data_IF_005942041565
#
_entry.id   IF_005942041565
#
_cell.length_a   1.000
_cell.length_b   1.000
_cell.length_c   1.000
_cell.angle_alpha   90.00
_cell.angle_beta   90.00
_cell.angle_gamma   90.00
#
_symmetry.space_group_name_H-M   'P 1'
#
loop_
_entity.id
_entity.type
_entity.pdbx_description
1 polymer ?
#
# COMPACT_ATOMS: atom_id res chain seq x y z
N UNK A 1 -19.09 -12.84 -7.50
CA UNK A 1 -18.99 -11.47 -5.95
C UNK A 1 -19.94 -10.68 -6.58
N UNK A 2 -20.32 -9.35 -5.77
CA UNK A 2 -21.52 -8.76 -6.05
C UNK A 2 -20.59 -6.95 -6.26
N UNK A 3 -19.84 -6.85 -5.21
CA UNK A 3 -19.29 -5.68 -4.94
C UNK A 3 -17.77 -5.83 -4.02
N UNK A 4 -16.94 -4.76 -3.91
CA UNK A 4 -15.98 -4.62 -3.59
C UNK A 4 -15.10 -4.43 -4.39
N UNK A 5 -13.70 -4.27 -3.64
CA UNK A 5 -12.33 -3.30 -4.82
C UNK A 5 -11.56 -5.03 -5.83
N UNK A 6 -12.16 -6.31 -5.21
CA UNK A 6 -11.50 -7.38 -5.55
C UNK A 6 -12.88 -7.76 -6.58
N UNK A 7 -13.96 -7.23 -7.24
CA UNK A 7 -14.73 -7.76 -7.82
C UNK A 7 -15.22 -7.06 -8.68
N UNK A 8 -14.69 -7.98 -10.20
CA UNK A 8 -15.11 -7.21 -11.58
C UNK A 8 -15.76 -8.25 -12.62
N UNK A 9 -16.84 -7.89 -13.20
CA UNK A 9 -17.57 -8.29 -14.08
C UNK A 9 -18.73 -9.73 -13.15
N UNK A 10 -18.56 -9.45 -12.24
CA UNK A 10 -19.76 -10.25 -11.08
C UNK A 10 -18.52 -11.56 -10.55
N UNK A 11 -17.09 -11.54 -10.99
CA UNK A 11 -15.78 -12.43 -10.64
C UNK A 11 -15.27 -11.94 -10.08
N UNK A 12 -14.42 -12.86 -8.77
CA UNK A 12 -12.95 -12.44 -8.05
C UNK A 12 -12.10 -12.16 -9.10
N UNK A 13 -11.65 -10.73 -8.48
CA UNK A 13 -10.18 -10.15 -9.33
C UNK A 13 -9.03 -11.83 -8.91
N UNK A 14 -8.18 -11.89 -9.83
CA UNK A 14 -7.01 -12.74 -9.62
C UNK A 14 -6.54 -12.67 -8.37
N UNK A 15 -5.53 -13.46 -7.80
CA UNK A 15 -4.52 -13.47 -6.74
C UNK A 15 -3.12 -12.22 -7.28
N UNK A 16 -2.85 -11.42 -6.75
CA UNK A 16 -1.99 -10.42 -7.17
C UNK A 16 -2.39 -8.97 -7.59
N UNK A 17 -3.33 -8.87 -8.11
CA UNK A 17 -4.27 -7.73 -8.65
C UNK A 17 -4.39 -6.36 -7.23
N UNK A 18 -3.73 -5.26 -7.67
CA UNK A 18 -3.17 -4.55 -6.87
C UNK A 18 -5.07 -4.43 -6.32
N UNK A 19 -5.52 -3.99 -5.14
CA UNK A 19 -6.37 -3.12 -4.99
C UNK A 19 -6.24 -2.01 -4.19
N UNK A 20 -5.26 -2.00 -3.37
CA UNK A 20 -5.19 -0.45 -2.76
C UNK A 20 -3.33 -0.23 -3.20
N UNK A 21 -2.90 0.99 -3.47
CA UNK A 21 -1.91 1.66 -3.75
C UNK A 21 -1.42 1.90 -2.22
N UNK A 22 0.09 1.87 -2.37
CA UNK A 22 0.87 2.19 -1.11
C UNK A 22 1.01 3.88 -1.11
N UNK A 23 0.66 4.51 0.46
CA UNK A 23 0.35 6.17 -0.03
C UNK A 23 1.94 6.73 0.41
N UNK A 24 3.02 6.21 0.73
CA UNK A 24 4.11 6.52 0.81
C UNK A 24 5.40 4.77 1.25
N UNK A 25 6.49 5.02 1.30
CA UNK A 25 7.79 4.12 1.68
C UNK A 25 7.62 3.03 2.67
N UNK A 26 6.76 3.44 3.21
CA UNK A 26 6.53 2.88 4.45
C UNK A 26 4.78 2.06 4.36
N UNK A 27 4.14 1.97 3.81
CA UNK A 27 3.44 1.22 3.47
C UNK A 27 3.30 -0.41 2.57
N UNK A 28 2.61 -1.10 2.40
CA UNK A 28 2.15 -1.91 2.01
C UNK A 28 1.22 -1.89 1.32
N UNK A 29 1.21 -1.90 -0.64
CA UNK A 29 0.24 -2.19 -1.37
C UNK A 29 -0.36 -3.63 -1.06
N UNK A 30 -1.66 -3.33 -0.97
CA UNK A 30 -2.81 -4.91 -0.76
C UNK A 30 -2.81 -5.60 -1.71
N UNK A 31 -3.01 -6.67 -2.10
CA UNK A 31 -3.39 -7.21 -3.39
C UNK A 31 -4.35 -7.93 -3.09
N UNK A 32 -5.27 -8.46 -4.16
CA UNK A 32 -6.90 -9.53 -4.17
C UNK A 32 -6.04 -10.86 -3.97
N UNK A 33 -6.59 -11.44 -2.79
CA UNK A 33 -6.29 -12.89 -2.57
C UNK A 33 -6.97 -13.87 -3.72
N UNK A 34 -7.85 -13.49 -4.39
CA UNK A 34 -8.24 -14.45 -5.57
C UNK A 34 -9.78 -15.19 -5.33
N UNK A 35 -10.07 -15.46 -3.83
CA UNK A 35 -10.84 -15.84 -3.14
C UNK A 35 -11.76 -14.71 -2.49
N UNK A 36 -11.36 -13.59 -2.35
CA UNK A 36 -12.41 -12.46 -1.69
C UNK A 36 -12.91 -11.56 -2.79
N UNK A 37 -13.81 -10.81 -2.49
CA UNK A 37 -14.07 -9.69 -3.07
C UNK A 37 -14.04 -8.62 -2.64
N UNK A 38 -13.55 -8.61 -0.90
CA UNK A 38 -13.11 -7.58 -0.04
C UNK A 38 -11.24 -7.09 -0.88
N UNK A 39 -10.90 -6.31 -0.61
CA UNK A 39 -9.15 -5.85 -0.64
C UNK A 39 -9.05 -6.28 0.83
N UNK A 40 -7.89 -6.45 0.85
CA UNK A 40 -7.31 -7.29 2.60
C UNK A 40 -7.32 -6.10 3.66
N UNK A 41 -7.48 -5.77 4.64
CA UNK A 41 -7.32 -4.65 5.48
C UNK A 41 -5.62 -4.37 5.53
N UNK A 42 -5.93 -2.60 5.63
CA UNK A 42 -4.56 -2.11 5.20
C UNK A 42 -3.06 -2.27 6.36
N UNK A 43 -2.25 -2.89 6.13
CA UNK A 43 -1.07 -2.92 7.22
C UNK A 43 0.16 -2.19 5.92
N UNK A 44 1.30 -1.93 7.21
CA UNK A 44 2.11 -1.09 6.84
C UNK A 44 3.68 -1.76 6.90
N UNK A 45 4.72 -1.69 6.72
CA UNK A 45 5.92 -1.57 6.93
C UNK A 45 5.77 -1.94 8.92
N UNK A 46 6.72 -2.72 8.80
CA UNK A 46 7.07 -3.09 10.02
C UNK A 46 8.34 -1.63 10.81
N UNK A 47 7.87 -0.91 12.16
CA UNK A 47 8.27 -0.32 12.28
C UNK A 47 10.22 -0.51 12.49
N UNK A 48 10.99 0.57 12.12
CA UNK A 48 12.55 0.41 11.61
C UNK A 48 13.06 0.31 10.43
N UNK A 49 12.20 -0.14 9.74
CA UNK A 49 12.52 -0.04 7.95
C UNK A 49 12.97 0.97 7.67
N UNK A 50 14.07 1.22 6.80
CA UNK A 50 14.39 2.43 6.14
C UNK A 50 14.07 3.15 5.08
N UNK A 51 13.37 4.19 4.70
CA UNK A 51 12.24 5.01 4.01
C UNK A 51 13.08 6.44 3.52
N UNK A 52 12.58 7.25 2.38
CA UNK A 52 13.41 8.61 2.08
C UNK A 52 14.86 8.06 1.59
N UNK A 53 14.87 7.38 0.55
CA UNK A 53 16.44 7.03 0.61
C UNK A 53 17.73 6.71 1.48
N UNK A 54 16.78 6.25 2.29
CA UNK A 54 17.71 5.77 3.58
C UNK A 54 17.94 7.22 4.47
N UNK A 55 17.40 8.13 4.33
CA UNK A 55 17.39 9.27 5.56
C UNK A 55 16.32 9.13 6.44
N UNK A 56 15.33 8.60 6.22
CA UNK A 56 13.81 8.24 7.43
C UNK A 56 14.00 6.68 7.99
N UNK A 57 13.30 6.80 8.82
CA UNK A 57 12.71 5.22 9.17
C UNK A 57 11.20 5.31 9.39
N UNK A 58 10.62 4.14 9.05
CA UNK A 58 9.23 3.99 9.34
C UNK A 58 8.68 3.34 10.91
N UNK A 59 8.23 4.57 11.37
CA UNK A 59 7.16 4.08 12.69
C UNK A 59 5.98 4.61 12.30
N UNK A 60 5.19 3.81 12.81
CA UNK A 60 3.47 3.89 12.81
C UNK A 60 3.31 4.17 11.05
N UNK A 61 3.76 3.37 10.54
CA UNK A 61 3.29 3.26 8.99
C UNK A 61 3.80 4.54 8.41
N UNK A 62 4.36 5.62 8.95
CA UNK A 62 4.81 6.70 8.01
C UNK A 62 6.65 6.93 8.48
N UNK A 63 6.78 7.57 7.29
CA UNK A 63 8.30 7.53 7.02
C UNK A 63 8.55 9.22 7.96
N UNK A 64 9.81 8.75 8.87
CA UNK A 64 10.07 9.73 9.83
C UNK A 64 11.50 10.35 9.00
N UNK A 65 11.84 11.47 9.33
CA UNK A 65 12.87 12.81 9.59
C UNK A 65 12.28 13.72 9.39
N UNK A 66 13.91 14.22 9.86
CA UNK A 66 13.91 15.75 10.77
C UNK A 66 13.17 16.70 9.77
N UNK A 67 13.67 16.67 8.46
CA UNK A 67 13.66 17.66 7.22
C UNK A 67 12.07 17.08 6.81
N UNK A 68 11.31 16.23 6.79
CA UNK A 68 10.12 16.24 6.72
C UNK A 68 8.99 16.67 7.80
N UNK A 69 9.57 16.35 8.95
CA UNK A 69 8.95 17.00 10.22
C UNK A 69 8.91 18.43 10.06
N UNK A 70 10.26 19.28 9.78
CA UNK A 70 10.49 20.50 9.60
C UNK A 70 9.78 20.98 8.19
N UNK A 71 9.64 20.73 7.34
CA UNK A 71 8.41 20.93 6.03
C UNK A 71 7.11 21.14 6.53
N UNK A 72 6.63 20.03 7.21
CA UNK A 72 5.19 19.87 7.39
C UNK A 72 5.34 20.98 8.46
N UNK A 73 5.67 21.24 9.19
CA UNK A 73 5.41 22.14 10.24
C UNK A 73 5.90 23.89 10.23
N UNK A 74 6.36 24.06 9.07
CA UNK A 74 7.30 25.28 9.17
C UNK A 74 7.27 25.80 7.41
N UNK A 75 7.63 24.81 6.40
CA UNK A 75 7.69 24.98 5.36
C UNK A 75 9.15 24.59 5.06
N UNK A 76 10.35 24.63 5.53
CA UNK A 76 11.69 24.77 5.22
C UNK A 76 12.44 23.10 6.17
N UNK A 77 13.55 23.07 5.53
CA UNK A 77 14.14 21.86 5.66
C UNK A 77 14.67 22.01 7.31
N UNK A 78 15.42 20.78 7.85
CA UNK A 78 16.00 20.77 8.84
C UNK A 78 17.43 21.13 9.11
N UNK A 79 17.70 22.20 10.10
CA UNK A 79 18.63 23.25 10.27
C UNK A 79 19.89 21.67 10.94
N UNK A 80 21.48 22.07 10.61
CA UNK A 80 22.15 21.35 10.11
C UNK A 80 22.70 20.60 11.59
N UNK A 81 23.34 19.53 11.43
CA UNK A 81 23.58 18.79 12.71
C UNK A 81 24.52 19.65 13.99
N UNK A 82 25.36 20.68 13.40
CA UNK A 82 26.14 21.77 14.02
C UNK A 82 25.15 21.92 15.23
N UNK A 83 23.83 23.00 13.87
CA UNK A 83 22.72 23.44 15.18
C UNK A 83 21.74 22.39 16.35
N UNK A 84 21.60 21.07 16.25
CA UNK A 84 21.33 20.61 17.30
C UNK A 84 22.79 20.27 18.21
N UNK A 85 24.18 20.05 17.80
CA UNK A 85 24.87 19.76 18.89
C UNK A 85 25.40 21.30 19.80
N UNK A 86 25.20 22.31 19.15
CA UNK A 86 25.47 23.41 20.18
C UNK A 86 24.32 23.89 20.87
N UNK A 87 22.62 23.68 20.66
CA UNK A 87 21.75 24.52 21.33
C UNK A 87 21.08 23.23 22.30
N UNK A 88 21.05 22.09 21.56
CA UNK A 88 20.22 21.02 22.60
C UNK A 88 21.42 20.85 23.68
N UNK A 89 22.16 20.71 23.60
CA UNK A 89 22.84 20.48 24.69
C UNK A 89 23.71 21.55 25.77
N UNK A 90 22.67 23.29 25.77
CA UNK A 90 22.74 24.19 26.94
C UNK A 90 21.35 23.72 27.37
N UNK A 91 20.52 23.24 27.50
CA UNK A 91 19.82 22.85 28.71
C UNK A 91 18.48 24.10 28.76
N UNK A 92 18.13 25.08 27.52
CA UNK A 92 17.54 26.50 27.50
C UNK A 92 16.49 26.43 26.94
N UNK A 93 15.18 27.07 26.79
CA UNK A 93 13.94 27.14 26.29
C UNK A 93 14.53 27.46 24.37
N UNK A 94 15.65 28.03 23.90
CA UNK A 94 16.62 27.41 23.07
C UNK A 94 17.17 26.28 22.22
N UNK A 95 17.12 25.42 23.37
CA UNK A 95 17.28 23.80 22.50
C UNK A 95 17.75 23.27 24.03
N UNK A 96 16.74 22.08 24.36
CA UNK A 96 16.94 21.10 25.18
C UNK A 96 16.14 19.54 24.59
N UNK A 97 16.44 18.60 25.65
CA UNK A 97 15.80 17.82 25.70
C UNK A 97 14.32 17.44 26.30
N UNK A 98 13.37 18.71 26.25
CA UNK A 98 12.44 18.36 27.21
C UNK A 98 12.07 19.39 28.50
N UNK A 99 11.28 19.26 29.46
CA UNK A 99 11.32 20.25 30.48
C UNK A 99 11.34 18.84 31.62
N UNK A 100 12.33 19.43 32.78
CA UNK A 100 12.31 18.30 34.01
C UNK A 100 11.00 17.99 34.53
N UNK A 101 11.22 16.65 35.13
CA UNK A 101 9.82 16.52 36.08
C UNK A 101 9.77 17.46 36.80
N UNK A 102 8.26 17.91 36.90
CA UNK A 102 7.94 19.07 37.78
C UNK A 102 7.74 20.26 36.93
N UNK A 103 8.66 20.71 35.74
CA UNK A 103 8.34 21.55 34.79
C UNK A 103 9.00 22.92 35.20
N UNK A 104 9.85 22.88 35.88
CA UNK A 104 10.79 23.53 36.88
C UNK A 104 12.10 24.71 35.74
N UNK A 105 12.39 23.41 34.85
CA UNK A 105 13.55 23.47 34.08
C UNK A 105 13.78 23.24 32.49
N UNK A 106 14.97 23.21 31.89
CA UNK A 106 15.02 22.52 30.90
C UNK A 106 16.13 21.60 30.96
N UNK A 107 15.63 20.57 30.33
CA UNK A 107 17.30 19.24 30.26
C UNK A 107 17.69 19.29 29.55
N UNK A 108 19.22 19.88 29.52
CA UNK A 108 20.36 19.39 28.84
C UNK A 108 20.39 18.56 28.28
N UNK A 109 20.70 18.33 26.84
CA UNK A 109 20.36 17.01 26.16
C UNK A 109 21.59 16.41 26.36
N UNK A 110 22.03 14.46 26.29
CA UNK A 110 23.44 14.44 26.44
C UNK A 110 23.85 14.20 25.06
N UNK A 111 25.35 14.24 24.75
CA UNK A 111 25.53 14.32 23.04
C UNK A 111 25.05 13.25 22.61
N UNK A 112 24.47 12.05 22.82
CA UNK A 112 24.23 11.39 21.82
C UNK A 112 22.87 11.27 21.66
N UNK A 113 22.13 12.19 22.22
CA UNK A 113 20.12 12.37 22.46
C UNK A 113 20.54 13.93 21.73
N UNK A 114 21.29 14.94 21.15
CA UNK A 114 21.20 16.40 20.84
C UNK A 114 20.11 15.92 19.06
N UNK A 115 19.74 15.11 18.78
CA UNK A 115 19.70 14.98 17.50
C UNK A 115 18.23 14.29 18.08
N UNK A 116 17.46 14.16 18.94
CA UNK A 116 16.02 13.95 19.66
C UNK A 116 15.45 15.30 20.51
N UNK A 117 16.39 15.86 20.46
CA UNK A 117 15.74 17.43 21.68
C UNK A 117 14.82 17.90 20.62
N UNK A 118 14.94 18.82 20.97
CA UNK A 118 14.11 20.18 20.13
C UNK A 118 14.53 20.58 18.79
N UNK A 119 13.32 20.42 17.82
CA UNK A 119 13.71 20.54 16.18
C UNK A 119 14.36 21.67 16.16
N UNK A 120 15.08 21.47 14.94
CA UNK A 120 15.61 22.62 14.63
C UNK A 120 15.82 23.07 12.68
N UNK A 121 15.13 23.79 12.55
CA UNK A 121 14.98 24.23 10.79
C UNK A 121 15.74 25.52 10.62
N UNK A 122 15.96 25.80 9.62
CA UNK A 122 16.47 26.79 8.41
C UNK A 122 15.41 27.63 8.33
N UNK A 123 15.45 29.19 8.24
CA UNK A 123 14.65 30.28 7.43
C UNK A 123 13.11 30.09 8.51
N UNK A 124 13.28 30.26 9.54
CA UNK A 124 12.31 30.39 9.94
C UNK A 124 11.68 31.61 10.48
N UNK A 125 10.74 31.99 9.69
CA UNK A 125 9.91 33.33 9.36
C UNK A 125 8.91 33.85 9.19
N UNK A 126 8.09 32.41 9.29
CA UNK A 126 6.43 32.55 9.63
C UNK A 126 6.06 31.85 10.98
N UNK A 127 4.72 31.87 11.47
CA UNK A 127 3.99 31.12 12.52
C UNK A 127 3.71 29.47 12.27
N UNK A 128 3.54 28.79 13.15
CA UNK A 128 3.62 26.82 12.65
C UNK A 128 2.26 26.65 11.53
N UNK A 129 2.59 25.64 11.14
CA UNK A 129 1.30 25.49 10.39
C UNK A 129 -0.17 24.44 11.35
N UNK A 130 0.89 23.94 11.71
CA UNK A 130 -0.16 23.61 12.67
C UNK A 130 0.26 23.74 14.40
N UNK A 131 -0.38 24.18 15.09
CA UNK A 131 -0.28 24.53 16.39
C UNK A 131 -0.07 25.84 17.11
N UNK A 132 0.02 26.24 18.08
CA UNK A 132 0.53 27.55 18.60
C UNK A 132 1.87 27.37 18.52
N UNK A 133 2.16 28.86 18.44
CA UNK A 133 3.66 28.84 19.02
C UNK A 133 3.70 29.45 20.03
N UNK A 134 4.50 28.17 21.30
CA UNK A 134 4.28 29.34 22.37
C UNK A 134 5.78 29.85 22.72
N UNK A 135 6.13 30.62 23.33
CA UNK A 135 7.32 31.26 24.08
C UNK A 135 7.83 31.92 22.54
N UNK A 136 9.22 32.38 22.47
CA UNK A 136 9.64 32.68 21.44
C UNK A 136 10.05 32.11 20.51
N UNK A 137 10.12 31.94 19.34
CA UNK A 137 10.92 31.40 18.30
C UNK A 137 12.67 31.78 18.90
N UNK A 138 13.34 30.47 18.89
CA UNK A 138 14.84 30.07 18.84
C UNK A 138 15.30 30.65 17.58
N UNK A 139 16.67 31.46 17.78
CA UNK A 139 17.18 32.12 16.75
C UNK A 139 18.52 32.37 17.03
N UNK A 140 19.40 31.66 16.08
CA UNK A 140 20.95 32.04 16.55
C UNK A 140 21.42 31.73 15.28
N UNK A 141 22.25 32.47 14.83
CA UNK A 141 22.82 32.39 13.59
C UNK A 141 24.36 32.28 13.54
N UNK A 142 24.89 30.70 13.27
CA UNK A 142 26.08 30.30 13.73
C UNK A 142 27.24 30.47 12.19
N UNK A 143 27.97 30.97 12.71
CA UNK A 143 29.64 31.03 11.67
C UNK A 143 30.53 29.75 12.09
N UNK A 144 30.54 28.73 11.27
CA UNK A 144 31.29 27.57 11.33
C UNK A 144 31.58 26.81 9.73
N UNK A 145 32.63 26.19 9.72
CA UNK A 145 33.26 25.96 8.26
C UNK A 145 33.06 27.09 7.05
N UNK A 146 33.54 28.14 7.62
CA UNK A 146 33.80 29.24 6.37
C UNK A 146 32.07 29.56 5.90
N UNK A 147 30.55 29.38 6.62
CA UNK A 147 29.49 29.23 5.88
C UNK A 147 28.70 29.33 7.19
N UNK A 148 27.93 30.35 7.36
CA UNK A 148 26.51 30.57 7.87
C UNK A 148 25.37 29.93 7.93
N UNK A 149 25.14 29.48 9.35
CA UNK A 149 24.01 28.40 9.50
C UNK A 149 22.73 28.98 10.45
N UNK A 150 21.63 28.92 10.14
CA UNK A 150 20.90 29.29 10.79
C UNK A 150 20.19 28.17 11.37
N UNK A 151 20.14 28.51 12.73
CA UNK A 151 20.13 27.59 13.63
C UNK A 151 18.17 28.25 14.33
N UNK A 152 17.48 28.40 13.63
CA UNK A 152 15.90 28.39 14.33
C UNK A 152 15.06 27.14 14.93
N UNK A 153 14.38 27.22 15.71
CA UNK A 153 13.16 26.68 16.24
C UNK A 153 12.09 26.74 17.08
N UNK A 154 11.21 26.07 17.61
CA UNK A 154 9.74 27.05 18.82
C UNK A 154 9.39 25.65 19.14
N UNK A 155 8.46 25.77 19.93
CA UNK A 155 7.40 24.86 20.73
C UNK A 155 6.09 25.46 19.94
N UNK A 156 5.47 24.14 19.46
CA UNK A 156 4.37 24.52 18.26
C UNK A 156 3.42 23.45 19.12
N UNK A 157 2.54 24.04 20.15
CA UNK A 157 1.84 22.85 20.54
C UNK A 157 0.29 23.43 20.12
N UNK A 158 0.07 21.67 20.16
CA UNK A 158 -1.57 21.48 19.57
C UNK A 158 -2.83 21.38 20.89
N UNK A 159 -4.22 21.76 20.58
CA UNK A 159 -4.90 21.94 21.54
C UNK A 159 -5.09 20.87 22.52
N UNK A 160 -4.32 19.84 22.15
CA UNK A 160 -4.56 18.58 23.65
C UNK A 160 -3.21 18.82 24.14
N UNK A 161 -2.00 20.04 23.79
CA UNK A 161 -0.99 19.84 24.84
C UNK A 161 0.29 18.93 24.51
N UNK A 162 -0.05 18.88 22.83
CA UNK A 162 1.09 17.95 22.10
C UNK A 162 2.26 18.86 21.13
N UNK A 163 3.40 19.36 22.40
CA UNK A 163 4.28 19.65 21.60
C UNK A 163 5.36 19.35 19.95
N UNK A 164 5.20 19.59 18.96
CA UNK A 164 5.05 19.29 17.82
C UNK A 164 6.68 20.14 17.25
N UNK A 165 7.03 20.74 18.02
CA UNK A 165 8.72 21.26 18.40
C UNK A 165 9.64 20.28 18.73
N UNK A 166 9.18 19.64 19.48
CA UNK A 166 10.36 18.33 19.43
C UNK A 166 10.82 17.20 18.01
N UNK A 167 12.06 16.42 18.06
CA UNK A 167 11.94 15.73 17.05
C UNK A 167 11.23 14.52 17.63
N UNK A 168 10.14 14.10 16.54
CA UNK A 168 9.20 13.10 16.70
C UNK A 168 10.24 11.50 17.00
N UNK A 169 9.43 10.47 17.74
CA UNK A 169 9.57 9.13 17.88
C UNK A 169 9.91 8.46 16.66
N UNK A 170 10.97 7.57 16.42
CA UNK A 170 10.85 6.46 15.51
C UNK A 170 12.50 7.94 14.15
N UNK A 171 12.18 9.00 14.66
CA UNK A 171 13.33 9.97 13.64
C UNK A 171 14.66 9.32 13.60
N UNK A 172 15.58 8.86 12.82
CA UNK A 172 16.51 8.57 12.90
C UNK A 172 18.29 9.56 13.71
N UNK A 173 18.49 9.47 14.79
CA UNK A 173 19.40 9.61 15.19
C UNK A 173 20.84 9.32 15.07
N UNK A 174 20.89 8.27 14.44
CA UNK A 174 22.48 7.52 14.39
C UNK A 174 22.25 6.27 13.53
N UNK A 175 23.40 5.81 13.05
CA UNK A 175 23.69 4.79 12.65
C UNK A 175 22.50 3.51 13.41
N UNK A 176 21.48 2.86 12.63
CA UNK A 176 20.74 1.94 13.32
C UNK A 176 20.24 2.30 14.56
N UNK A 177 20.12 3.58 14.48
CA UNK A 177 19.53 4.34 16.01
C UNK A 177 18.30 5.16 15.76
N UNK A 178 17.19 5.50 16.78
CA UNK A 178 16.19 6.51 16.93
C UNK A 178 15.86 6.86 17.84
N UNK A 179 14.87 7.95 17.74
CA UNK A 179 14.43 8.81 19.00
C UNK A 179 13.06 8.04 19.24
N UNK A 180 13.20 8.38 20.95
CA UNK A 180 12.03 7.55 21.40
C UNK A 180 12.31 8.81 23.00
N UNK A 181 11.17 9.29 23.08
CA UNK A 181 11.30 10.10 24.50
C UNK A 181 12.20 11.36 24.44
N UNK A 182 12.75 11.83 23.76
CA UNK A 182 14.06 12.62 23.82
C UNK A 182 15.39 11.89 23.61
N UNK A 183 15.33 10.71 24.01
CA UNK A 183 16.74 10.15 23.87
C UNK A 183 17.06 9.01 22.38
N UNK A 184 18.13 9.17 21.98
CA UNK A 184 18.66 8.18 20.59
C UNK A 184 19.15 7.10 21.43
N UNK A 185 18.06 6.24 21.19
CA UNK A 185 18.18 4.68 20.98
C UNK A 185 18.67 3.73 20.21
N UNK A 186 19.19 2.35 20.07
CA UNK A 186 19.34 1.59 19.40
C UNK A 186 18.23 1.14 18.81
N UNK A 187 17.83 0.65 17.59
CA UNK A 187 16.95 0.67 16.88
C UNK A 187 16.45 -1.20 17.90
N UNK A 188 16.99 -1.93 18.56
CA UNK A 188 16.39 -3.07 19.13
C UNK A 188 16.16 -2.75 19.66
N UNK A 189 16.12 -1.65 21.09
CA UNK A 189 14.98 -0.61 21.97
C UNK A 189 13.61 -1.38 21.83
N UNK A 190 13.71 -0.98 20.20
CA UNK A 190 12.50 -0.91 19.64
C UNK A 190 11.13 -1.79 20.27
N UNK A 191 11.57 -3.22 20.53
CA UNK A 191 10.78 -3.88 20.93
C UNK A 191 10.39 -5.13 19.85
N UNK A 192 11.45 -4.29 18.93
CA UNK A 192 10.68 -4.62 17.26
C UNK A 192 10.65 -6.60 17.62
N UNK A 193 9.55 -6.81 16.51
CA UNK A 193 9.32 -8.25 16.51
C UNK A 193 10.27 -8.64 15.64
N UNK A 194 10.27 -9.72 14.84
CA UNK A 194 11.06 -9.89 13.61
C UNK A 194 10.02 -10.94 13.14
N UNK A 195 9.81 -10.82 11.35
CA UNK A 195 9.58 -11.91 10.96
C UNK A 195 9.92 -12.74 10.75
N UNK A 196 9.44 -14.12 10.23
CA UNK A 196 10.21 -15.14 10.01
C UNK A 196 11.35 -15.60 8.34
N UNK A 197 12.03 -16.60 8.14
CA UNK A 197 12.58 -16.72 7.26
C UNK A 197 13.48 -17.69 7.15
N UNK A 198 13.73 -17.93 5.94
CA UNK A 198 14.53 -19.88 5.87
C UNK A 198 15.56 -19.30 5.92
N UNK A 199 16.32 -18.20 6.40
CA UNK A 199 17.65 -17.89 7.56
C UNK A 199 17.29 -16.78 8.39
N UNK A 200 17.82 -16.65 8.94
CA UNK A 200 17.72 -15.92 10.51
C UNK A 200 17.80 -14.39 10.55
N UNK A 201 18.89 -14.22 9.27
CA UNK A 201 18.82 -12.45 8.54
C UNK A 201 18.23 -12.13 7.22
N UNK A 202 17.48 -13.36 6.65
CA UNK A 202 16.59 -13.17 5.46
C UNK A 202 15.18 -12.83 5.78
N UNK A 203 14.85 -11.43 6.89
CA UNK A 203 13.58 -11.31 6.39
C UNK A 203 12.75 -11.93 5.68
N UNK A 204 11.31 -12.33 5.71
CA UNK A 204 10.40 -13.03 4.62
C UNK A 204 11.64 -13.61 3.56
N UNK A 205 12.46 -14.06 3.83
CA UNK A 205 13.35 -14.72 2.71
C UNK A 205 13.80 -13.64 1.42
N UNK A 206 13.66 -12.41 1.65
CA UNK A 206 13.94 -11.14 0.97
C UNK A 206 12.91 -11.33 -0.52
N UNK A 207 11.99 -12.22 -0.11
CA UNK A 207 11.20 -11.91 -0.80
C UNK A 207 9.38 -11.63 -0.67
N UNK A 208 9.22 -10.37 0.09
CA UNK A 208 8.58 -9.47 0.79
C UNK A 208 8.99 -8.76 2.19
N UNK A 209 7.61 -7.91 2.80
CA UNK A 209 7.83 -7.29 3.69
C UNK A 209 7.09 -7.76 4.62
N UNK A 210 7.70 -7.24 6.11
CA UNK A 210 7.53 -7.59 6.89
C UNK A 210 6.39 -6.35 7.52
N UNK A 211 5.16 -6.99 7.77
CA UNK A 211 4.06 -5.76 8.43
C UNK A 211 4.41 -5.95 9.51
N UNK A 212 3.76 -4.33 10.43
CA UNK A 212 3.41 -4.13 11.26
C UNK A 212 2.74 -5.16 12.56
N UNK A 213 1.72 -6.18 11.60
CA UNK A 213 1.14 -7.15 12.27
C UNK A 213 2.27 -8.67 12.65
N UNK A 214 4.02 -8.67 12.62
CA UNK A 214 4.61 -9.47 12.37
C UNK A 214 4.25 -10.40 11.53
N UNK A 215 3.73 -10.34 10.16
CA UNK A 215 3.62 -11.53 9.38
C UNK A 215 4.35 -10.88 7.77
N UNK A 216 4.84 -11.83 7.28
CA UNK A 216 5.34 -11.39 5.69
C UNK A 216 3.96 -11.84 4.87
N UNK A 217 4.27 -9.79 4.13
CA UNK A 217 3.49 -9.81 3.11
C UNK A 217 4.65 -10.41 2.23
N UNK A 218 4.37 -11.63 1.08
CA UNK A 218 4.98 -11.68 0.13
C UNK A 218 5.17 -11.15 -1.44
N UNK A 219 6.16 -11.08 -1.97
CA UNK A 219 6.49 -11.25 -3.17
C UNK A 219 5.09 -11.28 -4.15
N UNK A 220 4.36 -11.00 -5.52
CA UNK A 220 3.38 -11.68 -6.33
C UNK A 220 3.62 -12.99 -6.37
N UNK A 221 4.99 -13.75 -6.79
CA UNK A 221 5.33 -15.46 -7.22
C UNK A 221 5.91 -15.94 -5.86
N UNK A 222 5.27 -15.59 -4.58
CA UNK A 222 6.03 -16.47 -3.34
C UNK A 222 5.04 -16.68 -2.96
N UNK A 223 5.23 -17.46 -1.54
CA UNK A 223 3.95 -17.67 -1.09
C UNK A 223 4.65 -18.63 0.37
N UNK A 224 4.01 -19.08 1.13
CA UNK A 224 4.20 -19.20 2.64
C UNK A 224 4.35 -18.37 3.75
N UNK A 225 4.73 -18.75 4.90
CA UNK A 225 4.63 -17.63 6.45
C UNK A 225 5.74 -16.91 6.24
N UNK A 226 7.49 -17.45 5.37
CA UNK A 226 8.27 -16.91 5.12
C UNK A 226 8.58 -16.19 3.72
N UNK A 227 7.43 -16.66 3.13
CA UNK A 227 7.91 -16.50 1.77
C UNK A 227 9.09 -17.14 0.88
N UNK A 228 9.04 -18.62 1.45
CA UNK A 228 10.65 -18.68 0.55
C UNK A 228 9.82 -20.04 -0.52
N UNK A 229 8.49 -19.93 -0.46
CA UNK A 229 7.95 -20.84 -2.07
C UNK A 229 7.94 -19.83 -2.91
N UNK A 230 8.21 -20.51 -4.09
CA UNK A 230 8.23 -19.35 -5.25
C UNK A 230 6.51 -20.53 -6.13
N UNK A 231 5.96 -19.48 -6.13
CA UNK A 231 4.12 -19.98 -6.68
C UNK A 231 3.76 -19.01 -7.57
N UNK A 232 4.42 -19.48 -8.70
CA UNK A 232 3.99 -17.69 -9.52
C UNK A 232 2.59 -17.87 -9.71
N UNK A 233 1.93 -16.82 -10.38
CA UNK A 233 0.84 -16.41 -10.22
C UNK A 233 0.51 -16.73 -12.15
N UNK A 234 -0.21 -18.17 -12.38
CA UNK A 234 -0.53 -17.97 -13.78
C UNK A 234 -0.77 -16.75 -14.93
N UNK A 235 -0.35 -16.48 -15.66
CA UNK A 235 -0.68 -15.88 -15.99
C UNK A 235 -1.95 -15.64 -17.08
N UNK A 236 -2.91 -15.82 -17.31
CA UNK A 236 -4.31 -15.85 -18.21
C UNK A 236 -3.78 -16.31 -19.42
N UNK A 237 -3.85 -17.53 -20.02
CA UNK A 237 -3.84 -17.94 -21.13
C UNK A 237 -4.51 -16.70 -22.24
N UNK A 238 -4.56 -15.82 -22.96
CA UNK A 238 -5.57 -15.49 -24.02
C UNK A 238 -6.63 -16.84 -24.37
N UNK A 239 -7.70 -16.87 -24.07
CA UNK A 239 -8.55 -17.63 -24.27
C UNK A 239 -8.93 -18.04 -26.07
N UNK A 240 -7.97 -19.08 -26.29
CA UNK A 240 -7.85 -19.22 -27.91
C UNK A 240 -9.35 -18.97 -28.38
N UNK A 241 -9.31 -18.23 -29.28
CA UNK A 241 -10.69 -17.95 -29.50
C UNK A 241 -11.77 -18.05 -29.53
N UNK A 242 -13.02 -18.20 -29.41
CA UNK A 242 -14.28 -18.41 -29.39
C UNK A 242 -14.24 -19.21 -30.41
N UNK A 243 -14.34 -20.56 -29.91
CA UNK A 243 -14.54 -21.70 -30.31
C UNK A 243 -16.28 -21.96 -30.85
N UNK A 244 -16.40 -21.14 -32.12
CA UNK A 244 -17.24 -20.82 -33.33
C UNK A 244 -17.88 -21.78 -33.35
N UNK A 245 -18.78 -22.30 -32.58
CA UNK A 245 -19.61 -23.63 -32.63
C UNK A 245 -20.05 -23.31 -33.74
N UNK A 246 -19.47 -24.57 -34.67
CA UNK A 246 -20.18 -24.41 -36.28
C UNK A 246 -21.20 -25.01 -35.81
N UNK A 247 -22.36 -24.16 -35.61
CA UNK A 247 -23.81 -24.58 -36.02
C UNK A 247 -23.60 -25.57 -37.35
N UNK A 248 -24.76 -26.52 -37.59
CA UNK A 248 -24.60 -27.45 -38.39
C UNK A 248 -24.26 -26.29 -40.16
N UNK A 249 -23.27 -26.91 -40.48
CA UNK A 249 -22.85 -25.85 -42.02
C UNK A 249 -24.58 -26.04 -42.57
N UNK A 250 -24.36 -25.02 -43.48
CA UNK A 250 -25.53 -24.68 -44.24
C UNK A 250 -25.92 -25.24 -45.09
N UNK A 251 -25.00 -26.23 -45.77
CA UNK A 251 -25.08 -27.71 -45.92
C UNK A 251 -25.88 -28.85 -45.88
N UNK A 252 -26.39 -29.07 -44.58
CA UNK A 252 -26.61 -29.98 -43.39
C UNK A 252 -28.42 -29.63 -43.57
N UNK A 253 -28.57 -28.20 -43.33
CA UNK A 253 -29.88 -27.73 -43.36
C UNK A 253 -30.44 -27.65 -44.55
N UNK A 254 -29.68 -27.45 -45.38
CA UNK A 254 -30.59 -27.14 -47.07
C UNK A 254 -30.83 -28.96 -47.19
N UNK A 255 -30.11 -30.10 -47.27
CA UNK A 255 -30.14 -31.22 -47.38
C UNK A 255 -31.42 -31.84 -46.99
N UNK A 256 -31.32 -31.36 -45.46
CA UNK A 256 -32.66 -31.81 -44.56
C UNK A 256 -34.13 -31.45 -45.05
N UNK A 257 -33.86 -29.88 -45.64
CA UNK A 257 -35.29 -29.03 -46.53
C UNK A 257 -35.70 -29.90 -47.44
N UNK A 258 -34.35 -30.54 -48.70
CA UNK A 258 -34.72 -31.11 -49.98
C UNK A 258 -35.64 -32.19 -49.79
N UNK A 259 -34.67 -33.31 -48.78
CA UNK A 259 -35.33 -34.38 -48.26
C UNK A 259 -36.74 -33.91 -47.72
N UNK A 260 -37.17 -33.16 -46.97
CA UNK A 260 -38.33 -33.22 -46.23
C UNK A 260 -39.34 -32.85 -47.49
N UNK A 261 -39.15 -31.73 -48.58
CA UNK A 261 -39.80 -31.21 -49.36
C UNK A 261 -40.34 -32.49 -50.23
N UNK A 262 -39.01 -33.14 -50.17
CA UNK A 262 -39.94 -34.16 -51.75
C UNK A 262 -40.41 -35.41 -51.05
N UNK A 263 -39.88 -35.83 -49.89
CA UNK A 263 -41.39 -36.50 -48.74
C UNK A 263 -42.86 -36.17 -48.85
N UNK A 264 -42.75 -35.14 -48.58
CA UNK A 264 -43.91 -34.06 -48.25
C UNK A 264 -45.10 -34.56 -50.06
N UNK A 265 -43.44 -34.06 -51.26
CA UNK A 265 -44.32 -33.82 -52.60
C UNK A 265 -45.06 -35.48 -52.90
N UNK A 266 -43.93 -36.67 -52.61
CA UNK A 266 -43.92 -38.25 -52.72
C UNK A 266 -45.35 -38.91 -51.83
N UNK A 267 -45.49 -38.34 -50.78
CA UNK A 267 -47.27 -38.12 -50.12
C UNK A 267 -48.52 -37.49 -50.79
N UNK A 268 -48.01 -36.07 -50.91
CA UNK A 268 -49.07 -35.91 -52.25
C UNK A 268 -49.29 -36.48 -52.89
N UNK A 269 -48.80 -36.49 -53.75
CA UNK A 269 -48.73 -37.29 -55.27
C UNK A 269 -49.19 -38.76 -55.22
N UNK A 270 -48.60 -39.74 -54.02
CA UNK A 270 -49.27 -41.20 -53.43
C UNK A 270 -51.09 -41.01 -53.12
N UNK A 271 -51.17 -39.78 -51.83
CA UNK A 271 -52.57 -39.48 -51.42
C UNK A 271 -53.43 -39.43 -52.71
N UNK A 272 -53.40 -38.24 -53.32
CA UNK A 272 -54.17 -37.98 -54.36
C UNK A 272 -54.40 -38.93 -55.54
N UNK A 273 -53.20 -39.89 -56.04
CA UNK A 273 -52.83 -41.10 -56.58
C UNK A 273 -54.04 -42.46 -57.04
N UNK A 274 -54.11 -42.16 -54.68
CA UNK A 274 -54.95 -43.33 -54.67
C UNK A 274 -56.28 -43.01 -54.07
N UNK A 275 -56.69 -41.60 -54.00
CA UNK A 275 -58.20 -40.65 -54.14
C UNK A 275 -58.94 -40.68 -55.33
N UNK A 276 -57.54 -40.90 -56.46
CA UNK A 276 -58.51 -40.93 -57.93
C UNK A 276 -59.11 -42.80 -58.23
N UNK A 277 -58.26 -43.62 -57.65
CA UNK A 277 -58.62 -44.82 -58.13
C UNK A 277 -60.24 -45.39 -57.01
N UNK A 278 -60.35 -44.98 -56.04
CA UNK A 278 -61.85 -45.50 -55.52
C UNK A 278 -63.12 -44.30 -55.94
N UNK A 279 -62.68 -43.19 -56.20
CA UNK A 279 -64.03 -42.85 -56.94
C UNK A 279 -64.74 -42.91 -58.11
N UNK A 280 -63.79 -44.01 -58.79
CA UNK A 280 -64.11 -44.49 -60.12
C UNK A 280 -64.83 -46.16 -59.97
N UNK A 281 -65.08 -46.17 -58.42
CA UNK A 281 -65.80 -47.74 -58.35
C UNK A 281 -67.08 -48.43 -57.50
N UNK A 282 -67.05 -46.43 -57.13
CA UNK A 282 -68.73 -46.21 -56.97
C UNK A 282 -69.65 -45.88 -57.33
N UNK A 283 -69.76 -46.51 -58.74
CA UNK A 283 -70.83 -46.21 -60.40
C UNK A 283 -71.02 -47.31 -61.25
N UNK A 284 -71.44 -48.47 -60.30
CA UNK A 284 -71.55 -49.59 -61.09
C UNK A 284 -72.53 -50.41 -60.24
N UNK A 285 -73.66 -50.60 -59.67
CA UNK A 285 -74.00 -51.82 -59.19
C UNK A 285 -75.79 -50.88 -59.83
N UNK A 286 -76.64 -51.06 -60.79
CA UNK A 286 -78.19 -51.23 -60.94
C UNK A 286 -78.58 -52.07 -62.32
N UNK A 287 -79.17 -52.69 -61.66
CA UNK A 287 -80.33 -53.97 -62.20
C UNK A 287 -79.58 -55.32 -61.69
#
# INVERSE_FOLDING_TARGET
CSNGLCCRDCKYELRGVVCRDAVNDCDIPETCTGDSSQCPHNVHKLDGYTCDAGQGRCYGGRCKTRDGQCRTLWGFNSADRFCYEKLNSEGTEKGNCGLEPGGQGWVPCNKQDVLCGLLLCTNLTERPRFGELQGKLTSLTVHHQNRYMDCRGGHAVLDDGLDLGYVENGTPCGPNMMCLEHRCLPVTTFNLSSCPGSLFSQICSHHGNCSNEVKCICDPDYTGKDCSVFDPIPTPTPEDGLEKHRGPSGTNIIIGSVAGAILLAAIILGGTGWGFKNIRKGRSSGV
#
